data_IF_149623851838
#
_entry.id   IF_149623851838
#
_cell.length_a   1.000
_cell.length_b   1.000
_cell.length_c   1.000
_cell.angle_alpha   90.00
_cell.angle_beta   90.00
_cell.angle_gamma   90.00
#
_symmetry.space_group_name_H-M   'P 1'
#
loop_
_entity.id
_entity.type
_entity.pdbx_description
1 polymer ?
#
# COMPACT_ATOMS: atom_id res chain seq x y z
N UNK A 1 -8.49 19.15 13.88
CA UNK A 1 -7.40 20.13 13.05
C UNK A 1 -6.83 19.16 11.49
N UNK A 2 -6.95 19.51 10.44
CA UNK A 2 -6.33 18.03 9.63
C UNK A 2 -4.98 18.56 9.29
N UNK A 3 -4.49 18.03 9.96
CA UNK A 3 -2.96 18.56 10.35
C UNK A 3 -2.14 17.49 9.00
N UNK A 4 -2.76 16.51 8.23
CA UNK A 4 -2.27 16.02 7.17
C UNK A 4 -2.49 17.05 5.93
N UNK A 5 -3.81 17.18 5.45
CA UNK A 5 -3.66 18.54 4.91
C UNK A 5 -2.45 20.09 4.91
N UNK A 6 -2.17 19.98 6.23
CA UNK A 6 -1.63 21.41 6.31
C UNK A 6 -0.42 20.95 5.67
N UNK A 7 0.16 19.61 6.17
CA UNK A 7 1.61 19.10 5.97
C UNK A 7 1.84 18.75 4.42
N UNK A 8 0.68 18.04 3.85
CA UNK A 8 0.38 17.95 2.25
C UNK A 8 0.82 19.07 1.35
N UNK A 9 0.35 20.19 2.02
CA UNK A 9 0.31 21.57 0.98
C UNK A 9 1.30 21.85 0.83
N UNK A 10 2.89 21.44 1.27
CA UNK A 10 3.71 22.04 1.53
C UNK A 10 4.74 20.70 1.17
N UNK A 11 4.93 19.76 1.35
CA UNK A 11 5.44 19.02 1.12
C UNK A 11 5.01 18.03 -0.71
N UNK A 12 3.83 17.93 -0.75
CA UNK A 12 3.48 18.34 -2.55
C UNK A 12 4.29 18.92 -3.57
N UNK A 13 4.74 20.59 -2.74
CA UNK A 13 5.58 20.98 -3.74
C UNK A 13 6.81 20.19 -4.58
N UNK A 14 7.39 19.48 -3.27
CA UNK A 14 8.56 19.01 -3.83
C UNK A 14 8.57 17.58 -4.11
N UNK A 15 7.40 16.78 -3.69
CA UNK A 15 7.23 15.92 -3.60
C UNK A 15 5.55 15.47 -3.89
N UNK A 16 5.15 15.52 -5.00
CA UNK A 16 3.96 15.61 -5.20
C UNK A 16 3.12 14.30 -5.06
N UNK A 17 1.70 14.25 -4.65
CA UNK A 17 0.66 12.93 -4.76
C UNK A 17 0.37 12.64 -6.15
N UNK A 18 0.66 11.38 -5.80
CA UNK A 18 0.41 10.64 -7.29
C UNK A 18 -0.72 9.86 -7.20
N UNK A 19 -1.73 9.29 -8.21
CA UNK A 19 -3.28 8.96 -8.15
C UNK A 19 -2.52 6.61 -8.06
N UNK A 20 -3.39 6.44 -7.54
CA UNK A 20 -3.22 4.65 -6.95
C UNK A 20 -4.71 4.70 -6.86
N UNK A 21 -4.44 3.00 -6.99
CA UNK A 21 -6.03 2.33 -6.52
C UNK A 21 -5.74 1.52 -5.31
N UNK A 22 -6.30 1.21 -4.26
CA UNK A 22 -6.42 0.35 -3.25
C UNK A 22 -7.54 -1.02 -3.80
N UNK A 23 -6.80 -1.87 -4.14
CA UNK A 23 -7.84 -3.19 -4.15
C UNK A 23 -7.87 -4.26 -2.60
N UNK A 24 -9.02 -3.90 -2.23
CA UNK A 24 -9.31 -4.05 -0.75
C UNK A 24 -9.35 -4.98 -0.81
N UNK A 25 -9.00 -6.05 0.23
CA UNK A 25 -10.01 -7.50 0.10
C UNK A 25 -11.06 -7.69 0.58
N UNK A 26 -11.90 -8.23 -0.33
CA UNK A 26 -13.67 -8.43 0.37
C UNK A 26 -13.75 -10.08 0.03
N UNK A 27 -12.16 -10.94 0.20
CA UNK A 27 -12.70 -12.76 0.27
C UNK A 27 -12.14 -12.90 -0.93
N UNK A 28 -12.97 -14.21 -0.93
CA UNK A 28 -12.49 -14.70 -1.95
C UNK A 28 -13.71 -16.03 -2.66
N UNK A 29 -13.55 -16.18 -4.02
CA UNK A 29 -14.53 -17.22 -4.67
C UNK A 29 -13.59 -18.37 -4.76
N UNK A 30 -14.12 -19.45 -5.19
CA UNK A 30 -13.68 -21.15 -5.20
C UNK A 30 -13.81 -21.19 -6.19
N UNK A 31 -13.15 -21.39 -7.24
CA UNK A 31 -13.15 -21.86 -8.52
C UNK A 31 -13.86 -23.72 -9.14
N UNK A 32 -14.09 -23.94 -9.67
CA UNK A 32 -15.25 -24.88 -10.01
C UNK A 32 -13.38 -26.11 -9.68
N UNK A 33 -12.44 -25.77 -10.39
CA UNK A 33 -11.09 -26.36 -9.91
C UNK A 33 -10.83 -26.39 -8.88
N UNK A 34 -11.17 -25.70 -7.99
CA UNK A 34 -10.71 -25.63 -6.27
C UNK A 34 -9.75 -24.66 -6.08
N UNK A 35 -9.54 -23.74 -6.95
CA UNK A 35 -8.31 -22.85 -7.03
C UNK A 35 -9.25 -21.50 -5.52
N UNK A 36 -8.94 -20.98 -4.82
CA UNK A 36 -9.23 -19.30 -4.30
C UNK A 36 -8.68 -18.78 -5.05
N UNK A 37 -9.49 -17.55 -5.52
CA UNK A 37 -9.87 -16.23 -6.36
C UNK A 37 -10.09 -15.30 -5.50
N UNK A 38 -8.56 -14.34 -5.16
CA UNK A 38 -9.14 -13.59 -4.12
C UNK A 38 -10.22 -12.60 -4.60
N UNK A 39 -11.08 -12.04 -4.25
CA UNK A 39 -11.74 -10.81 -4.24
C UNK A 39 -11.26 -9.80 -4.13
N UNK A 40 -11.64 -8.30 -4.57
CA UNK A 40 -11.08 -7.11 -4.53
C UNK A 40 -12.30 -6.33 -4.21
N UNK A 41 -12.47 -5.36 -3.61
CA UNK A 41 -13.05 -3.85 -4.05
C UNK A 41 -12.29 -2.51 -4.47
N UNK A 42 -12.01 -2.34 -5.57
CA UNK A 42 -11.30 -0.69 -6.08
C UNK A 42 -12.00 0.58 -5.55
N UNK A 43 -10.66 0.91 -4.72
CA UNK A 43 -10.57 2.30 -4.03
C UNK A 43 -9.95 3.22 -4.49
N UNK A 44 -10.05 4.08 -5.56
CA UNK A 44 -9.66 4.91 -6.00
C UNK A 44 -8.85 5.94 -4.67
N UNK A 45 -7.15 6.49 -4.80
CA UNK A 45 -7.02 7.18 -3.63
C UNK A 45 -5.57 7.86 -4.43
N UNK A 46 -5.57 9.57 -3.92
CA UNK A 46 -3.91 10.03 -3.78
C UNK A 46 -3.32 9.94 -2.74
N UNK A 47 -1.83 9.62 -2.95
CA UNK A 47 -1.57 8.91 -2.09
C UNK A 47 0.13 10.08 -2.03
N UNK A 48 1.11 10.13 -0.85
CA UNK A 48 2.48 10.41 -0.72
C UNK A 48 3.32 9.39 -0.94
N UNK A 49 3.63 9.43 -2.00
CA UNK A 49 4.94 8.22 -1.79
C UNK A 49 6.29 8.59 -1.67
N UNK A 50 6.86 7.72 -0.54
CA UNK A 50 8.46 8.18 0.18
C UNK A 50 9.74 7.17 -0.13
N UNK A 51 10.57 7.07 0.12
CA UNK A 51 11.48 6.24 0.60
C UNK A 51 11.20 6.23 1.60
N UNK A 52 11.78 4.66 1.99
CA UNK A 52 11.39 4.43 3.61
C UNK A 52 12.97 4.47 4.35
N UNK A 53 12.96 4.90 5.39
CA UNK A 53 14.10 5.39 6.30
C UNK A 53 14.75 4.18 7.02
N UNK A 54 15.74 4.30 7.46
CA UNK A 54 16.84 3.55 8.02
C UNK A 54 15.84 2.43 9.23
N UNK A 55 15.06 3.52 9.76
CA UNK A 55 14.35 2.44 10.70
C UNK A 55 12.81 2.16 10.15
N UNK A 56 12.54 2.57 9.34
CA UNK A 56 11.08 1.72 8.62
C UNK A 56 11.98 0.55 8.18
N UNK A 57 12.95 0.36 7.44
CA UNK A 57 13.73 -1.02 7.04
C UNK A 57 14.05 -1.65 8.33
N UNK A 58 14.40 -1.05 9.26
CA UNK A 58 14.58 -1.97 10.57
C UNK A 58 13.60 -3.13 10.90
N UNK A 59 12.44 -2.40 11.21
CA UNK A 59 11.32 -2.43 11.58
C UNK A 59 10.75 -3.37 10.55
N UNK A 60 10.52 -3.30 9.57
CA UNK A 60 10.28 -4.30 8.09
C UNK A 60 11.30 -5.28 8.54
N UNK A 61 12.63 -5.65 8.74
CA UNK A 61 13.37 -6.77 8.13
C UNK A 61 13.14 -7.28 9.84
N UNK A 62 12.44 -6.51 10.99
CA UNK A 62 12.25 -7.19 12.17
C UNK A 62 10.93 -8.01 11.99
N UNK A 63 10.37 -7.80 11.42
CA UNK A 63 9.19 -8.65 10.77
C UNK A 63 9.43 -9.76 9.51
N UNK A 64 10.58 -9.57 9.43
CA UNK A 64 11.32 -10.56 8.30
C UNK A 64 10.14 -10.49 6.76
N UNK A 65 10.42 -9.26 6.66
CA UNK A 65 9.61 -8.96 5.54
C UNK A 65 10.84 -8.00 4.54
N UNK A 66 10.86 -8.65 3.17
CA UNK A 66 11.71 -8.40 2.57
C UNK A 66 11.78 -7.88 1.21
N UNK A 67 12.57 -7.51 0.42
CA UNK A 67 11.90 -6.56 -0.88
C UNK A 67 12.45 -5.34 -1.21
N UNK A 68 11.89 -4.44 -2.07
CA UNK A 68 12.10 -3.00 -2.03
C UNK A 68 10.77 -2.85 -1.55
N UNK A 69 11.15 -1.92 -0.72
CA UNK A 69 10.11 -0.93 0.51
C UNK A 69 9.58 0.45 -0.46
N UNK A 70 8.95 0.85 -0.05
CA UNK A 70 8.83 2.18 -0.30
C UNK A 70 7.69 2.29 1.12
N UNK A 71 7.42 3.78 1.75
CA UNK A 71 6.37 4.42 2.35
C UNK A 71 5.69 5.33 1.65
N UNK A 72 3.87 4.93 2.27
CA UNK A 72 2.94 5.93 1.65
C UNK A 72 2.00 6.83 2.85
N UNK A 73 1.98 7.91 2.14
CA UNK A 73 0.68 9.00 2.95
C UNK A 73 -0.35 8.89 2.69
N UNK A 74 -1.23 7.98 3.43
CA UNK A 74 -2.77 7.75 2.81
C UNK A 74 -3.91 8.31 3.68
N UNK A 75 -4.00 9.24 3.42
CA UNK A 75 -5.38 10.24 4.25
C UNK A 75 -6.70 8.96 3.82
N UNK A 76 -6.87 7.48 3.68
CA UNK A 76 -7.67 6.46 4.08
C UNK A 76 -7.20 4.98 4.89
N UNK A 77 -8.49 4.67 5.15
CA UNK A 77 -8.36 3.78 6.03
C UNK A 77 -7.86 2.53 5.12
N UNK A 78 -7.13 1.97 5.43
CA UNK A 78 -6.27 0.99 4.97
C UNK A 78 -5.42 -0.21 6.26
N UNK A 79 -5.98 -1.64 6.26
CA UNK A 79 -5.54 -2.50 7.24
C UNK A 79 -4.80 -2.96 6.62
N UNK A 80 -3.61 -3.30 7.20
CA UNK A 80 -1.67 -4.44 6.74
C UNK A 80 -2.91 -5.80 7.19
N UNK A 81 -2.89 -6.55 7.05
CA UNK A 81 -3.06 -8.05 7.02
C UNK A 81 -3.17 -8.46 8.33
N UNK A 82 -4.60 -8.36 8.85
CA UNK A 82 -4.73 -9.00 9.48
C UNK A 82 -5.40 -10.55 10.22
N UNK A 83 -4.50 -11.11 10.45
CA UNK A 83 -4.51 -12.78 10.32
C UNK A 83 -6.13 -13.39 10.99
N UNK A 84 -6.62 -12.67 12.37
CA UNK A 84 -7.41 -13.06 12.66
C UNK A 84 -8.68 -13.10 11.56
N UNK A 85 -8.84 -11.90 11.43
CA UNK A 85 -10.31 -11.68 10.37
C UNK A 85 -10.10 -11.97 9.25
N UNK A 86 -9.23 -12.86 9.17
CA UNK A 86 -8.72 -13.43 7.51
C UNK A 86 -9.02 -12.15 6.19
N UNK A 87 -8.64 -11.13 6.86
CA UNK A 87 -8.66 -9.88 6.12
C UNK A 87 -7.23 -9.18 5.79
N UNK A 88 -6.54 -9.20 4.53
CA UNK A 88 -5.12 -8.83 4.76
C UNK A 88 -4.72 -9.17 2.85
N UNK A 89 -3.98 -8.36 2.89
CA UNK A 89 -3.15 -8.41 1.63
C UNK A 89 -3.87 -7.14 0.36
N UNK A 90 -4.09 -6.07 1.11
CA UNK A 90 -4.74 -5.28 0.37
C UNK A 90 -3.40 -4.45 -0.36
N UNK A 91 -3.63 -4.62 -1.87
CA UNK A 91 -2.88 -4.27 -3.21
C UNK A 91 -3.19 -2.94 -3.20
N UNK A 92 -1.99 -1.88 -3.33
CA UNK A 92 -1.73 -0.52 -4.03
C UNK A 92 -1.16 -0.96 -5.21
N UNK A 93 -1.59 -0.64 -6.15
CA UNK A 93 -1.49 -0.48 -7.75
C UNK A 93 -1.67 0.62 -8.37
N UNK A 94 0.11 1.20 -8.79
CA UNK A 94 -0.37 2.66 -9.08
C UNK A 94 0.10 2.46 -11.17
N UNK A 95 -0.19 3.38 -11.58
CA UNK A 95 -0.15 3.36 -12.96
C UNK A 95 1.21 3.31 -13.47
N UNK A 96 1.04 2.82 -14.68
CA UNK A 96 2.66 2.70 -15.45
C UNK A 96 3.57 3.74 -15.62
N UNK A 97 4.52 3.82 -15.45
CA UNK A 97 5.59 5.00 -15.35
C UNK A 97 5.11 6.52 -14.03
N UNK A 98 4.30 5.66 -13.12
CA UNK A 98 4.35 6.52 -11.77
C UNK A 98 5.48 6.22 -10.84
N UNK A 99 5.52 4.89 -10.56
CA UNK A 99 7.26 4.49 -9.82
C UNK A 99 8.00 4.14 -10.66
N UNK A 100 9.47 4.55 -10.10
CA UNK A 100 10.54 4.31 -10.81
C UNK A 100 10.76 2.61 -11.42
N UNK A 101 10.27 2.24 -10.29
CA UNK A 101 10.70 0.28 -10.40
C UNK A 101 9.00 -0.32 -11.22
N UNK A 102 8.23 0.92 -11.91
CA UNK A 102 7.27 0.13 -12.31
C UNK A 102 7.20 0.74 -14.13
N UNK A 103 7.14 -0.71 -14.30
CA UNK A 103 7.68 -0.99 -16.14
C UNK A 103 6.49 -1.58 -16.79
N UNK A 104 4.90 -1.96 -16.15
CA UNK A 104 3.92 -2.77 -16.21
C UNK A 104 3.03 -2.87 -15.87
N UNK A 105 2.49 -1.38 -14.88
CA UNK A 105 1.64 -1.72 -14.33
C UNK A 105 1.63 -2.51 -12.71
N UNK A 106 2.63 -2.22 -12.37
CA UNK A 106 3.40 -2.96 -10.91
C UNK A 106 2.89 -2.85 -9.68
N UNK A 107 2.01 -3.68 -8.85
CA UNK A 107 1.34 -3.93 -7.87
C UNK A 107 2.60 -4.26 -6.42
N UNK A 108 1.91 -3.21 -5.40
CA UNK A 108 2.45 -3.48 -3.98
C UNK A 108 1.49 -4.18 -3.32
N UNK A 109 2.39 -4.16 -2.52
CA UNK A 109 1.38 -5.36 -0.93
C UNK A 109 1.32 -3.91 0.39
N UNK A 110 0.37 -3.92 0.74
CA UNK A 110 0.51 -2.63 2.10
C UNK A 110 1.26 -4.01 2.69
N UNK A 111 2.68 -3.90 2.75
CA UNK A 111 3.18 -4.71 4.07
C UNK A 111 3.35 -4.95 5.69
N UNK A 112 3.11 -3.26 6.28
CA UNK A 112 2.74 -2.93 7.50
C UNK A 112 1.84 -1.58 7.05
N UNK A 113 1.51 -1.26 8.68
CA UNK A 113 1.02 -0.09 8.95
C UNK A 113 1.81 0.60 10.32
N UNK A 114 2.79 1.23 9.50
CA UNK A 114 3.83 1.76 10.32
C UNK A 114 3.29 2.82 11.44
N UNK A 115 2.46 3.81 11.20
CA UNK A 115 1.85 4.51 12.27
C UNK A 115 0.21 4.73 11.58
N UNK A 116 -0.15 5.13 13.02
CA UNK A 116 -1.80 5.69 12.90
C UNK A 116 -2.11 7.17 13.13
N UNK A 117 -2.56 8.09 12.48
CA UNK A 117 -2.92 9.41 13.40
C UNK A 117 -4.47 9.47 13.58
N UNK A 118 -4.95 9.27 14.46
CA UNK A 118 -6.45 8.53 14.62
C UNK A 118 -6.97 8.47 13.65
N UNK A 119 -8.50 8.43 13.06
CA UNK A 119 -9.04 8.09 11.81
C UNK A 119 -8.41 8.74 10.70
N UNK A 120 -7.76 9.67 10.75
CA UNK A 120 -7.27 11.08 9.24
C UNK A 120 -6.60 10.36 8.46
N UNK A 121 -5.07 10.08 8.44
CA UNK A 121 -4.45 9.31 7.86
C UNK A 121 -2.90 8.41 8.62
N UNK A 122 -2.47 7.60 8.05
CA UNK A 122 -1.99 6.24 7.90
C UNK A 122 -0.45 6.36 6.98
N UNK A 123 0.38 6.10 8.05
CA UNK A 123 1.58 6.00 7.29
C UNK A 123 1.69 4.20 7.12
N UNK A 124 2.33 3.57 6.09
CA UNK A 124 2.22 2.65 5.58
C UNK A 124 3.63 1.94 4.76
N UNK A 125 4.00 1.09 5.20
CA UNK A 125 4.85 0.40 4.29
C UNK A 125 4.61 -0.50 3.63
N UNK A 126 4.69 -0.43 1.96
CA UNK A 126 4.30 -1.16 0.59
C UNK A 126 5.87 -1.80 0.31
N UNK A 127 5.39 -2.80 -0.48
CA UNK A 127 6.62 -3.74 -0.77
C UNK A 127 6.11 -4.14 -1.88
N UNK A 128 7.25 -4.43 -3.05
CA UNK A 128 7.11 -4.31 -4.31
C UNK A 128 6.60 -5.82 -4.71
N UNK A 129 5.23 -6.71 -5.07
CA UNK A 129 5.41 -8.05 -5.28
C UNK A 129 5.41 -7.78 -6.85
N UNK A 130 6.74 -8.35 -7.40
CA UNK A 130 7.18 -8.52 -8.27
C UNK A 130 6.83 -10.42 -8.82
N UNK A 131 5.46 -10.85 -9.56
CA UNK A 131 5.73 -11.34 -9.85
C UNK A 131 3.69 -12.19 -10.09
N UNK A 132 3.29 -12.37 -11.36
CA UNK A 132 3.98 -13.12 -12.27
C UNK A 132 2.99 -12.78 -13.51
N UNK A 133 3.21 -12.58 -14.62
CA UNK A 133 2.29 -12.50 -15.91
C UNK A 133 1.47 -14.05 -15.90
N UNK A 134 0.24 -14.10 -15.35
CA UNK A 134 -0.62 -15.40 -15.96
C UNK A 134 -0.47 -15.46 -17.46
#
# INVERSE_FOLDING_TARGET
MNLRSIANRYTSRVNPNVSATIKRSTGYTTSPSGTRIPTYADLPVRVQVQTASNGDIQKLEALNIQGVHRVIYISAEVEAMIRVDKKGGDQIVFEAGVMPEDDQGTRWIISAVLEVWGHEWRKCAITLQNSYTA
#
